data_IF_505342426767
#
_entry.id   IF_505342426767
#
_cell.length_a   1.000
_cell.length_b   1.000
_cell.length_c   1.000
_cell.angle_alpha   90.00
_cell.angle_beta   90.00
_cell.angle_gamma   90.00
#
_symmetry.space_group_name_H-M   'P 1'
#
loop_
_entity.id
_entity.type
_entity.pdbx_description
1 polymer ?
#
# COMPACT_ATOMS: atom_id res chain seq x y z
N UNK A 1 13.60 -6.30 -2.27
CA UNK A 1 13.38 -6.07 -0.66
C UNK A 1 12.47 -4.92 -0.34
N UNK A 2 11.51 -4.64 0.00
CA UNK A 2 10.73 -3.55 0.22
C UNK A 2 10.18 -4.15 2.09
N UNK A 3 10.70 -3.11 3.05
CA UNK A 3 10.30 -3.22 4.45
C UNK A 3 9.96 -1.75 4.97
N UNK A 4 8.88 -2.20 5.84
CA UNK A 4 8.58 -1.26 6.96
C UNK A 4 9.00 -0.70 7.88
N UNK A 5 8.79 0.33 8.63
CA UNK A 5 9.87 0.57 9.54
C UNK A 5 9.44 2.00 9.97
N UNK A 6 9.85 2.13 11.15
CA UNK A 6 9.50 3.72 11.91
C UNK A 6 11.16 3.86 11.78
N UNK A 7 11.02 5.61 11.25
CA UNK A 7 11.99 6.08 11.33
C UNK A 7 12.22 7.03 11.86
N UNK A 8 13.55 7.32 12.69
CA UNK A 8 13.79 8.41 13.09
C UNK A 8 14.64 9.26 11.75
N UNK A 9 14.53 10.53 12.45
CA UNK A 9 15.58 11.30 11.35
C UNK A 9 15.83 13.12 11.97
N UNK A 10 17.11 12.95 12.14
CA UNK A 10 17.99 14.25 12.56
C UNK A 10 18.37 14.75 11.52
N UNK A 11 17.69 16.13 11.69
CA UNK A 11 18.32 16.95 10.22
C UNK A 11 19.86 17.56 10.62
N UNK A 12 20.74 17.13 10.15
CA UNK A 12 22.18 17.85 10.15
C UNK A 12 22.10 19.44 10.67
N UNK A 13 22.14 19.83 11.58
CA UNK A 13 22.26 21.05 11.74
C UNK A 13 23.63 21.85 11.04
N UNK A 14 23.24 22.40 9.56
CA UNK A 14 24.17 23.45 9.43
C UNK A 14 25.26 23.82 9.81
N UNK A 15 26.16 24.47 10.30
CA UNK A 15 27.43 25.04 11.16
C UNK A 15 26.98 26.56 11.49
N UNK A 16 25.92 26.98 10.65
CA UNK A 16 25.55 28.48 11.23
C UNK A 16 24.62 28.96 11.86
N UNK A 17 23.74 27.85 12.64
CA UNK A 17 21.92 28.67 13.14
C UNK A 17 22.98 28.31 14.78
N UNK A 18 22.40 29.69 15.34
CA UNK A 18 23.06 29.48 16.69
C UNK A 18 21.25 29.17 17.68
N UNK A 19 20.50 28.22 17.50
CA UNK A 19 19.47 27.57 18.15
C UNK A 19 19.81 26.39 18.19
N UNK A 20 19.77 25.86 19.15
CA UNK A 20 20.03 24.42 19.35
C UNK A 20 18.73 23.91 20.07
N UNK A 21 17.72 23.24 19.24
CA UNK A 21 16.89 21.94 19.79
C UNK A 21 17.07 21.00 18.64
N UNK A 22 17.97 19.90 18.25
CA UNK A 22 17.55 19.46 17.25
C UNK A 22 16.56 18.39 17.28
N UNK A 23 15.36 18.66 17.29
CA UNK A 23 14.50 18.17 16.82
C UNK A 23 14.26 16.79 15.96
N UNK A 24 14.53 15.98 16.75
CA UNK A 24 14.16 14.49 16.15
C UNK A 24 12.58 14.00 15.38
N UNK A 25 12.45 14.06 14.28
CA UNK A 25 11.60 13.74 13.49
C UNK A 25 11.60 12.12 13.82
N UNK A 26 10.21 11.74 13.46
CA UNK A 26 9.46 10.37 13.46
C UNK A 26 8.73 10.49 11.78
N UNK A 27 8.79 9.34 10.98
CA UNK A 27 8.10 8.67 10.19
C UNK A 27 8.11 7.60 10.21
N UNK A 28 6.80 7.17 9.30
CA UNK A 28 6.16 5.59 9.66
C UNK A 28 6.86 5.44 7.29
N UNK A 29 7.90 4.92 7.62
CA UNK A 29 8.90 4.79 6.25
C UNK A 29 8.99 3.48 5.54
N UNK A 30 9.12 3.12 4.29
CA UNK A 30 9.70 1.92 4.24
C UNK A 30 10.83 2.20 3.12
N UNK A 31 11.66 1.30 3.11
CA UNK A 31 13.02 1.42 2.35
C UNK A 31 13.19 -0.22 1.32
N UNK A 32 13.27 -0.27 0.25
CA UNK A 32 13.39 -0.97 -0.66
C UNK A 32 15.25 -1.06 -1.04
N UNK A 33 15.75 -2.64 -0.73
CA UNK A 33 16.72 -2.67 -0.82
C UNK A 33 17.20 -3.76 -1.87
N UNK A 34 18.20 -3.80 -3.01
CA UNK A 34 18.64 -4.52 -3.51
C UNK A 34 19.15 -5.91 -3.10
N UNK A 35 19.69 -7.34 -3.84
CA UNK A 35 19.95 -8.22 -3.58
C UNK A 35 21.48 -7.72 -2.68
N UNK A 36 22.19 -6.44 -3.48
CA UNK A 36 23.50 -6.27 -3.04
C UNK A 36 23.94 -5.21 -1.74
N UNK A 37 22.34 -4.91 -1.05
CA UNK A 37 22.55 -4.18 0.03
C UNK A 37 22.23 -2.56 0.06
N UNK A 38 21.63 -2.20 -1.41
CA UNK A 38 21.96 -1.06 -2.04
C UNK A 38 20.49 -0.44 -1.84
N UNK A 39 20.23 0.72 -1.02
CA UNK A 39 19.00 1.08 -1.51
C UNK A 39 18.87 2.11 -2.55
N UNK A 40 17.34 1.24 -3.09
CA UNK A 40 17.08 1.69 -3.98
C UNK A 40 15.73 2.80 -4.24
N UNK A 41 14.97 2.54 -2.77
CA UNK A 41 13.55 3.54 -2.67
C UNK A 41 13.75 3.54 -1.49
N UNK A 42 13.67 5.12 -0.92
CA UNK A 42 13.28 5.01 0.30
C UNK A 42 11.78 6.13 0.62
N UNK A 43 11.26 5.73 1.40
CA UNK A 43 9.89 6.20 1.15
C UNK A 43 9.07 6.51 2.54
N UNK A 44 8.85 7.71 2.64
CA UNK A 44 7.54 8.18 3.74
C UNK A 44 6.75 8.51 3.34
N UNK A 45 5.40 8.14 4.90
CA UNK A 45 3.90 8.16 4.39
C UNK A 45 3.36 9.46 4.31
N UNK A 46 3.09 9.71 3.19
CA UNK A 46 2.02 11.07 2.62
C UNK A 46 1.03 11.36 4.00
N UNK A 47 0.01 10.22 3.52
CA UNK A 47 -1.48 10.51 4.33
C UNK A 47 -1.37 9.72 5.98
N UNK A 48 -1.42 10.01 6.79
CA UNK A 48 -1.33 9.76 8.08
C UNK A 48 -2.18 8.85 8.74
N UNK A 49 -2.24 8.21 9.07
CA UNK A 49 -3.68 7.15 9.97
C UNK A 49 -3.62 7.90 11.24
N UNK A 50 -5.25 8.02 11.80
CA UNK A 50 -4.72 8.09 13.44
C UNK A 50 -4.21 7.57 14.36
N UNK A 51 -3.20 6.56 14.24
CA UNK A 51 -2.66 5.94 15.23
C UNK A 51 -1.05 6.86 14.88
N UNK A 52 -0.68 6.96 13.67
CA UNK A 52 0.40 7.46 13.14
C UNK A 52 0.51 9.04 12.99
N UNK A 53 -0.56 9.87 13.67
CA UNK A 53 -0.24 11.26 13.60
C UNK A 53 0.21 11.52 15.52
N UNK A 54 0.00 10.47 16.37
CA UNK A 54 0.43 10.47 17.30
C UNK A 54 2.34 10.24 17.78
N UNK A 55 2.65 10.07 16.57
CA UNK A 55 4.36 9.52 16.53
C UNK A 55 4.68 9.83 15.89
N UNK A 56 4.44 10.23 14.05
CA UNK A 56 5.10 10.28 13.13
C UNK A 56 4.24 11.77 12.44
N UNK A 57 5.55 12.66 11.92
CA UNK A 57 5.07 13.53 10.69
C UNK A 57 4.95 12.73 9.10
N UNK A 58 3.94 13.64 8.55
CA UNK A 58 3.80 13.69 7.00
C UNK A 58 5.39 13.52 6.19
N UNK A 59 5.12 13.05 5.27
CA UNK A 59 5.98 13.21 4.30
C UNK A 59 6.22 14.80 3.47
N UNK A 60 7.76 15.42 3.75
CA UNK A 60 7.87 16.82 2.78
C UNK A 60 8.02 16.78 1.65
N UNK A 61 8.24 15.24 1.16
CA UNK A 61 8.62 15.42 -0.13
C UNK A 61 7.17 14.71 -1.14
N UNK A 62 6.18 14.63 -0.34
CA UNK A 62 4.98 13.83 -0.77
C UNK A 62 4.96 12.57 -1.38
N UNK A 63 4.53 11.81 -2.65
CA UNK A 63 4.16 10.34 -2.59
C UNK A 63 5.77 10.15 -3.39
N UNK A 64 6.47 8.86 -3.54
CA UNK A 64 7.51 8.81 -4.12
C UNK A 64 7.05 7.47 -5.22
N UNK A 65 7.57 8.17 -6.65
CA UNK A 65 7.73 7.41 -7.75
C UNK A 65 8.92 6.95 -8.18
N UNK A 66 9.87 5.66 -8.64
CA UNK A 66 11.18 6.07 -8.82
C UNK A 66 11.53 4.87 -9.65
N UNK A 67 12.35 4.80 -11.16
CA UNK A 67 13.29 3.47 -11.42
C UNK A 67 13.43 2.87 -10.84
N UNK A 68 13.21 0.96 -10.61
CA UNK A 68 13.68 0.01 -10.49
C UNK A 68 14.37 -0.75 -11.51
N UNK A 69 15.23 -0.74 -10.77
CA UNK A 69 16.21 -1.78 -11.93
C UNK A 69 16.36 -3.22 -11.93
N UNK A 70 15.75 -3.68 -12.44
CA UNK A 70 15.53 -5.39 -12.44
C UNK A 70 16.86 -5.98 -13.46
N UNK A 71 17.80 -6.53 -12.84
CA UNK A 71 18.65 -7.36 -13.55
C UNK A 71 18.43 -8.97 -13.54
N UNK A 72 17.12 -9.50 -14.02
CA UNK A 72 17.33 -11.01 -14.05
C UNK A 72 18.69 -11.61 -14.37
N UNK A 73 18.95 -12.70 -13.93
CA UNK A 73 20.45 -13.60 -13.94
C UNK A 73 21.02 -13.76 -15.70
N UNK A 74 19.52 -13.70 -16.32
CA UNK A 74 19.66 -14.29 -17.73
C UNK A 74 19.13 -13.32 -19.16
N UNK A 75 18.92 -12.27 -18.34
CA UNK A 75 18.16 -11.35 -19.69
C UNK A 75 18.58 -10.02 -19.68
N UNK A 76 18.68 -8.60 -19.99
CA UNK A 76 18.87 -7.72 -20.14
C UNK A 76 17.75 -6.77 -18.97
N UNK A 77 18.91 -5.79 -18.38
CA UNK A 77 18.73 -4.60 -17.57
C UNK A 77 17.24 -4.34 -17.50
N UNK A 78 16.17 -4.66 -17.26
CA UNK A 78 14.65 -4.27 -17.12
C UNK A 78 14.58 -2.92 -15.60
N UNK A 79 14.18 -1.83 -16.51
CA UNK A 79 13.35 -0.94 -15.72
C UNK A 79 12.44 -0.84 -15.36
N UNK A 80 11.66 -0.55 -14.74
CA UNK A 80 10.31 -0.15 -13.93
C UNK A 80 10.12 0.90 -13.18
N UNK A 81 9.03 1.55 -13.54
CA UNK A 81 8.74 2.91 -13.37
C UNK A 81 7.36 2.25 -11.73
N UNK A 82 7.97 2.68 -10.61
CA UNK A 82 7.45 2.39 -9.16
C UNK A 82 6.79 3.06 -8.35
N UNK A 83 5.35 2.88 -8.02
CA UNK A 83 5.07 4.02 -6.94
C UNK A 83 5.26 2.89 -5.31
N UNK A 84 5.17 4.12 -4.39
CA UNK A 84 5.46 3.30 -2.86
C UNK A 84 4.42 4.11 -2.06
N UNK A 85 3.07 3.06 -1.59
CA UNK A 85 2.34 3.38 -0.93
C UNK A 85 2.30 2.63 0.55
N UNK A 86 1.70 3.25 1.83
CA UNK A 86 1.90 2.77 2.95
C UNK A 86 0.18 3.23 3.65
N UNK A 87 -0.33 2.23 3.22
CA UNK A 87 -1.92 2.01 3.93
C UNK A 87 -2.66 3.48 3.59
N UNK A 88 -2.78 3.84 4.79
CA UNK A 88 -3.68 4.86 4.61
C UNK A 88 -3.18 6.18 3.09
N UNK A 89 -1.95 5.93 2.83
CA UNK A 89 -2.00 6.83 1.09
C UNK A 89 -3.10 6.52 0.20
N UNK A 90 -3.51 5.10 0.12
CA UNK A 90 -4.50 4.85 -0.84
C UNK A 90 -5.86 5.51 -0.41
N UNK A 91 -6.40 6.14 0.76
CA UNK A 91 -7.66 6.63 1.50
C UNK A 91 -7.53 8.10 0.85
N UNK A 92 -8.62 8.69 0.87
CA UNK A 92 -8.72 10.17 0.48
C UNK A 92 -7.88 10.55 2.20
N UNK A 93 -7.61 12.37 1.78
CA UNK A 93 -6.96 12.56 2.83
C UNK A 93 -7.32 13.05 4.07
N UNK A 94 -7.15 12.40 5.01
CA UNK A 94 -7.58 12.72 6.50
C UNK A 94 -8.93 12.13 6.12
N UNK A 95 -9.90 11.02 5.03
CA UNK A 95 -10.69 10.42 5.19
C UNK A 95 -11.95 12.08 4.44
N UNK A 96 -11.20 12.97 4.71
CA UNK A 96 -12.33 14.35 4.26
C UNK A 96 -12.05 14.78 3.07
N UNK A 97 -10.65 14.30 1.81
CA UNK A 97 -11.17 14.76 1.02
C UNK A 97 -12.06 13.79 0.18
N UNK A 98 -12.26 14.66 -1.25
CA UNK A 98 -13.25 13.94 -1.94
C UNK A 98 -13.23 12.37 -2.57
N UNK A 99 -14.07 11.24 -2.30
CA UNK A 99 -13.81 10.32 -2.83
C UNK A 99 -13.15 10.20 -3.77
N UNK A 100 -13.64 11.18 -4.82
CA UNK A 100 -12.87 10.81 -6.21
C UNK A 100 -11.82 11.86 -6.46
N UNK A 101 -10.98 12.10 -5.68
CA UNK A 101 -9.77 12.79 -5.68
C UNK A 101 -8.71 11.62 -6.02
N UNK A 102 -8.88 10.64 -5.24
CA UNK A 102 -7.71 9.53 -5.98
C UNK A 102 -6.32 9.74 -5.60
N UNK A 103 -6.11 10.52 -4.46
CA UNK A 103 -4.46 11.21 -5.03
C UNK A 103 -3.48 10.50 -5.13
N UNK A 104 -3.23 9.74 -4.43
CA UNK A 104 -2.15 8.51 -4.82
C UNK A 104 -2.37 7.68 -5.89
N UNK A 105 -3.75 7.46 -6.70
CA UNK A 105 -4.11 7.04 -7.59
C UNK A 105 -3.20 8.16 -8.92
N UNK A 106 -3.62 8.95 -8.82
CA UNK A 106 -3.58 10.64 -9.75
C UNK A 106 -1.75 10.67 -9.59
N UNK A 107 -1.30 10.44 -8.77
CA UNK A 107 0.19 10.73 -8.86
C UNK A 107 1.22 9.80 -9.66
N UNK A 108 0.46 8.19 -9.33
CA UNK A 108 0.99 6.84 -9.53
C UNK A 108 0.52 7.10 -11.21
N UNK A 109 -0.30 7.51 -11.26
CA UNK A 109 -0.91 7.97 -13.14
C UNK A 109 0.39 8.69 -13.69
N UNK A 110 0.31 9.80 -13.58
CA UNK A 110 1.13 10.91 -13.03
C UNK A 110 2.22 10.88 -13.59
N UNK A 111 2.75 9.84 -13.07
CA UNK A 111 4.40 9.12 -13.14
C UNK A 111 4.45 7.99 -13.58
N UNK A 112 3.66 7.70 -14.87
CA UNK A 112 3.43 6.56 -15.68
C UNK A 112 3.74 5.01 -15.63
N UNK A 113 3.41 5.62 -13.97
CA UNK A 113 4.15 3.41 -13.15
C UNK A 113 3.50 2.38 -13.50
N UNK A 114 4.47 1.29 -13.53
CA UNK A 114 4.21 0.27 -14.35
C UNK A 114 3.96 -1.04 -13.04
N UNK A 115 4.18 -0.27 -11.79
CA UNK A 115 4.09 -1.35 -10.56
C UNK A 115 3.69 -0.22 -9.34
N UNK A 116 2.85 -0.65 -8.41
CA UNK A 116 2.67 -0.39 -7.43
C UNK A 116 2.89 -1.23 -6.01
N UNK A 117 4.08 -0.33 -5.37
CA UNK A 117 4.69 -1.34 -4.23
C UNK A 117 3.48 -0.73 -3.12
N UNK A 118 2.70 -1.67 -2.49
CA UNK A 118 1.52 -1.39 -0.99
C UNK A 118 2.17 -2.15 0.06
N UNK A 119 2.67 -1.45 1.25
CA UNK A 119 3.02 -1.78 2.66
C UNK A 119 1.73 -1.45 3.41
N UNK A 120 0.75 -2.55 3.77
CA UNK A 120 -0.17 -2.30 4.49
C UNK A 120 -0.25 -2.58 6.22
N UNK A 121 -0.98 -2.19 6.47
CA UNK A 121 -1.50 -2.56 8.21
C UNK A 121 -2.90 -2.46 8.29
N UNK A 122 -3.60 -2.80 7.31
CA UNK A 122 -5.09 -2.27 6.99
C UNK A 122 -5.71 -3.32 8.10
N UNK A 123 -6.76 -2.60 8.73
CA UNK A 123 -7.89 -2.91 9.95
C UNK A 123 -8.77 -3.93 9.56
N UNK A 124 -9.20 -4.73 10.60
CA UNK A 124 -10.47 -5.48 10.12
C UNK A 124 -11.30 -5.24 11.47
N UNK A 125 -13.02 -5.17 11.31
CA UNK A 125 -13.92 -4.89 12.26
C UNK A 125 -14.40 -6.32 12.48
N UNK A 126 -13.97 -7.56 12.06
CA UNK A 126 -14.66 -9.18 12.57
C UNK A 126 -14.00 -8.88 13.66
N UNK A 127 -15.25 -9.81 14.34
CA UNK A 127 -14.65 -10.61 16.20
C UNK A 127 -13.19 -11.34 15.75
N UNK A 128 -12.56 -11.78 16.71
CA UNK A 128 -11.64 -12.81 16.51
C UNK A 128 -11.74 -14.06 16.16
N UNK A 129 -12.83 -14.49 16.56
CA UNK A 129 -13.59 -15.86 15.93
C UNK A 129 -14.24 -15.78 14.47
N UNK A 130 -14.79 -14.65 14.12
CA UNK A 130 -15.20 -14.88 12.87
C UNK A 130 -13.48 -14.97 11.85
N UNK A 131 -13.00 -13.91 12.17
CA UNK A 131 -11.30 -13.78 11.72
C UNK A 131 -10.70 -15.13 12.15
N UNK A 132 -10.24 -16.01 12.69
CA UNK A 132 -10.28 -17.46 13.01
C UNK A 132 -11.00 -18.51 11.80
N UNK A 133 -12.02 -18.18 11.98
CA UNK A 133 -13.14 -19.34 11.59
C UNK A 133 -13.27 -19.07 9.99
N UNK A 134 -12.68 -18.06 9.15
CA UNK A 134 -12.68 -18.03 7.97
C UNK A 134 -10.83 -17.41 7.82
N UNK A 135 -10.47 -18.24 8.49
CA UNK A 135 -8.67 -17.90 7.76
C UNK A 135 -7.81 -17.86 6.95
N UNK A 136 -8.42 -18.55 5.98
CA UNK A 136 -7.58 -18.97 4.73
C UNK A 136 -8.87 -18.34 3.23
N UNK A 137 -9.79 -17.67 3.60
CA UNK A 137 -10.69 -16.65 3.22
C UNK A 137 -10.03 -15.28 3.04
N UNK A 138 -10.20 -14.75 1.85
CA UNK A 138 -9.47 -13.34 1.53
C UNK A 138 -10.79 -12.33 1.93
N UNK A 139 -10.53 -11.02 2.87
CA UNK A 139 -11.83 -10.14 3.04
C UNK A 139 -11.81 -9.87 1.64
N UNK A 140 -12.77 -10.12 0.82
CA UNK A 140 -13.74 -9.08 -0.64
C UNK A 140 -14.22 -7.82 -0.55
N UNK A 141 -14.95 -7.80 0.58
CA UNK A 141 -14.97 -6.17 1.41
C UNK A 141 -13.82 -5.40 1.23
N UNK A 142 -12.59 -5.81 1.67
CA UNK A 142 -11.50 -4.97 2.15
C UNK A 142 -10.49 -4.91 0.62
N UNK A 143 -10.72 -6.03 -0.08
CA UNK A 143 -10.26 -6.27 -1.49
C UNK A 143 -11.10 -5.00 -2.42
N UNK A 144 -12.30 -4.92 -1.91
CA UNK A 144 -13.08 -4.49 -3.28
C UNK A 144 -12.79 -2.91 -3.02
N UNK A 145 -12.79 -2.40 -1.72
CA UNK A 145 -12.10 -1.40 -1.06
C UNK A 145 -11.10 -0.57 -2.02
N UNK A 146 -9.88 -1.43 -1.62
CA UNK A 146 -8.64 -1.21 -2.68
C UNK A 146 -9.02 -1.17 -3.72
N UNK A 147 -9.43 -1.68 -4.56
CA UNK A 147 -9.82 -1.45 -5.70
C UNK A 147 -10.79 -0.37 -6.21
N UNK A 148 -11.68 -0.36 -6.10
CA UNK A 148 -12.36 1.26 -5.44
C UNK A 148 -11.27 2.31 -5.25
N UNK A 149 -10.70 2.46 -4.58
CA UNK A 149 -9.35 3.52 -4.32
C UNK A 149 -8.64 3.36 -5.62
N UNK A 150 -8.55 2.63 -6.03
CA UNK A 150 -7.83 2.42 -7.80
C UNK A 150 -8.53 2.51 -8.69
N UNK A 151 -9.33 2.94 -8.80
CA UNK A 151 -10.61 2.62 -9.79
C UNK A 151 -9.94 4.00 -10.74
N UNK A 152 -9.29 5.04 -11.21
CA UNK A 152 -8.51 5.59 -12.43
C UNK A 152 -7.63 5.00 -12.80
N UNK A 153 -6.94 4.11 -12.28
CA UNK A 153 -6.55 3.24 -12.83
C UNK A 153 -6.52 1.88 -13.60
N UNK A 154 -8.17 1.04 -13.00
CA UNK A 154 -8.67 -0.17 -13.19
C UNK A 154 -9.25 0.58 -14.84
N UNK A 155 -10.19 1.47 -14.73
CA UNK A 155 -10.28 2.08 -15.91
C UNK A 155 -9.59 2.83 -16.93
N UNK A 156 -8.11 2.76 -16.62
CA UNK A 156 -7.03 3.21 -17.43
C UNK A 156 -7.25 2.43 -18.69
N UNK A 157 -5.76 2.92 -19.81
CA UNK A 157 -5.69 1.69 -20.98
C UNK A 157 -4.25 1.39 -20.66
N UNK A 158 -3.56 1.30 -19.52
CA UNK A 158 -2.37 1.27 -18.97
C UNK A 158 -2.45 0.49 -18.32
N UNK A 159 -2.01 -1.12 -18.07
CA UNK A 159 -1.63 -1.70 -17.13
C UNK A 159 -0.95 -2.15 -16.37
N UNK A 160 -0.81 -1.79 -15.03
CA UNK A 160 -0.24 -1.92 -13.59
C UNK A 160 -0.47 -2.61 -12.38
N UNK A 161 1.11 -3.14 -12.59
CA UNK A 161 0.87 -4.39 -11.65
C UNK A 161 1.35 -4.09 -9.96
N UNK A 162 0.20 -4.56 -9.34
CA UNK A 162 -0.09 -4.42 -7.70
C UNK A 162 0.51 -5.19 -6.88
N UNK A 163 1.33 -4.59 -5.89
CA UNK A 163 2.01 -5.92 -5.41
C UNK A 163 1.55 -5.73 -3.54
N UNK A 164 0.43 -5.96 -3.03
CA UNK A 164 -0.07 -5.08 -1.87
C UNK A 164 0.46 -6.43 -0.76
N UNK A 165 1.00 -6.02 0.16
CA UNK A 165 1.30 -7.00 1.29
C UNK A 165 0.79 -6.27 2.90
N UNK A 166 -0.13 -6.65 3.43
CA UNK A 166 -0.98 -6.40 4.44
C UNK A 166 -0.42 -7.15 5.58
N UNK A 167 -0.51 -6.81 6.53
CA UNK A 167 -0.46 -7.83 8.05
C UNK A 167 -2.08 -8.70 7.90
N UNK A 168 -1.35 -9.70 8.70
CA UNK A 168 -2.46 -11.07 9.00
C UNK A 168 -2.68 -10.89 10.46
N UNK A 169 -3.99 -11.55 10.79
CA UNK A 169 -3.91 -11.95 12.36
C UNK A 169 -4.47 -10.82 12.82
N UNK A 170 -4.26 -11.00 13.87
CA UNK A 170 -4.55 -10.44 15.66
C UNK A 170 -3.62 -10.20 16.71
N UNK A 171 -2.78 -8.90 16.85
CA UNK A 171 -2.61 -8.75 18.20
C UNK A 171 -2.67 -8.01 19.14
N UNK A 172 -2.12 -8.56 20.33
CA UNK A 172 -2.40 -7.80 21.69
C UNK A 172 -2.30 -6.31 21.98
N UNK A 173 -3.26 -5.43 22.14
CA UNK A 173 -2.65 -4.03 22.62
C UNK A 173 -4.40 -3.01 22.75
N UNK A 174 -4.48 -2.20 22.44
CA UNK A 174 -5.76 -1.50 22.25
C UNK A 174 -5.95 -1.24 20.80
N UNK A 175 -6.75 -1.37 20.38
CA UNK A 175 -7.42 -0.77 19.57
C UNK A 175 -7.18 0.72 18.99
N UNK A 176 -7.54 1.24 17.84
CA UNK A 176 -7.60 2.44 17.66
C UNK A 176 -8.21 3.31 18.25
N UNK A 177 -9.51 2.99 18.64
CA UNK A 177 -10.24 3.30 19.40
C UNK A 177 -10.20 3.42 21.16
N UNK A 178 -9.16 2.82 21.65
CA UNK A 178 -8.33 2.83 22.69
C UNK A 178 -8.78 1.79 23.83
N UNK A 179 -9.65 0.40 23.45
CA UNK A 179 -10.32 -0.41 24.30
C UNK A 179 -8.97 -1.57 24.23
N UNK A 180 -9.02 -2.23 25.22
CA UNK A 180 -8.24 -3.40 25.14
C UNK A 180 -8.49 -4.87 24.71
N UNK A 181 -9.12 -4.60 23.12
CA UNK A 181 -9.23 -5.50 22.37
C UNK A 181 -8.34 -6.09 21.34
N UNK A 182 -7.48 -6.09 21.62
CA UNK A 182 -6.21 -5.70 20.53
C UNK A 182 -6.65 -5.25 19.09
N UNK A 183 -5.78 -5.80 18.55
CA UNK A 183 -5.86 -4.98 16.78
C UNK A 183 -5.61 -5.83 15.93
N UNK A 184 -6.72 -6.12 14.86
CA UNK A 184 -7.16 -7.38 13.63
C UNK A 184 -6.83 -6.49 12.76
N UNK A 185 -6.45 -7.52 11.94
CA UNK A 185 -5.74 -6.82 10.39
C UNK A 185 -6.57 -7.92 9.52
N UNK A 186 -6.82 -6.95 8.37
CA UNK A 186 -7.65 -7.51 7.30
C UNK A 186 -6.88 -9.43 6.45
N UNK A 187 -5.27 -9.08 6.33
CA UNK A 187 -4.78 -9.61 5.40
C UNK A 187 -5.10 -9.63 4.08
N UNK A 188 -5.22 -10.78 3.31
CA UNK A 188 -5.73 -10.54 1.86
C UNK A 188 -4.42 -9.72 1.29
N UNK A 189 -3.44 -10.48 1.64
CA UNK A 189 -2.35 -9.54 0.61
C UNK A 189 -2.14 -10.24 -0.65
N UNK A 190 -1.96 -9.58 -1.75
CA UNK A 190 -2.17 -10.17 -3.07
C UNK A 190 -1.32 -9.78 -3.99
N UNK A 191 -1.29 -10.37 -5.45
CA UNK A 191 -0.80 -9.69 -6.17
C UNK A 191 -1.23 -10.10 -7.25
N UNK A 192 -1.44 -8.91 -7.90
CA UNK A 192 -2.67 -8.86 -9.86
C UNK A 192 -2.03 -7.55 -10.31
N UNK A 193 -2.90 -7.21 -11.26
CA UNK A 193 -2.79 -6.20 -12.60
C UNK A 193 -4.03 -5.88 -12.37
N UNK A 194 -4.34 -4.31 -12.84
CA UNK A 194 -5.19 -3.26 -12.78
C UNK A 194 -5.27 -2.60 -14.03
N UNK A 195 -5.98 -2.28 -14.68
CA UNK A 195 -6.18 -2.19 -16.23
C UNK A 195 -7.24 -2.01 -17.52
N UNK A 196 -7.64 -1.15 -18.18
CA UNK A 196 -8.43 -1.70 -19.40
C UNK A 196 -9.98 -2.10 -18.67
N UNK A 197 -10.20 -1.71 -17.82
CA UNK A 197 -11.42 -1.96 -17.21
C UNK A 197 -11.67 -3.45 -15.75
N UNK A 198 -10.38 -4.26 -16.11
CA UNK A 198 -10.37 -5.27 -15.28
C UNK A 198 -9.42 -5.53 -14.32
N UNK A 199 -9.78 -6.05 -13.35
CA UNK A 199 -8.51 -6.62 -12.08
C UNK A 199 -8.29 -7.89 -12.58
N UNK A 200 -7.00 -8.30 -12.77
CA UNK A 200 -6.71 -9.74 -12.43
C UNK A 200 -5.71 -10.39 -11.31
N UNK A 201 -6.02 -11.11 -10.74
CA UNK A 201 -5.29 -11.56 -9.49
C UNK A 201 -4.25 -12.98 -9.73
N UNK A 202 -3.12 -12.80 -9.53
CA UNK A 202 -2.71 -13.92 -9.52
C UNK A 202 -2.31 -14.73 -8.59
N UNK A 203 -2.04 -14.27 -7.11
CA UNK A 203 -2.06 -14.72 -5.55
C UNK A 203 -2.87 -13.57 -4.85
N UNK A 204 -3.69 -14.32 -4.06
CA UNK A 204 -4.09 -14.18 -2.71
C UNK A 204 -4.62 -14.11 -1.63
N UNK A 205 -3.81 -14.14 -0.08
CA UNK A 205 -3.62 -14.76 0.74
C UNK A 205 -5.14 -14.70 1.84
N UNK A 206 -5.17 -15.78 2.54
CA UNK A 206 -6.63 -15.41 3.32
C UNK A 206 -6.62 -14.02 4.54
N UNK A 207 -7.49 -14.00 4.80
CA UNK A 207 -7.41 -12.95 6.02
C UNK A 207 -6.83 -13.14 7.53
N UNK A 208 -6.24 -14.08 8.12
CA UNK A 208 -5.83 -14.26 9.11
C UNK A 208 -4.63 -15.48 8.76
N UNK A 209 -3.90 -15.41 7.69
CA UNK A 209 -3.16 -16.17 7.09
C UNK A 209 -1.65 -15.75 7.39
N UNK A 210 -0.72 -16.39 7.60
CA UNK A 210 0.66 -15.63 7.45
C UNK A 210 1.44 -16.39 6.75
N UNK A 211 1.81 -15.82 5.93
CA UNK A 211 2.32 -16.96 4.30
C UNK A 211 3.16 -15.80 3.43
N UNK A 212 3.95 -16.30 2.49
CA UNK A 212 4.81 -16.12 1.51
C UNK A 212 3.97 -16.61 0.55
N UNK A 213 3.75 -15.76 -0.56
CA UNK A 213 3.63 -15.96 -2.06
C UNK A 213 3.97 -15.65 -2.94
N UNK A 214 4.26 -16.29 -4.04
CA UNK A 214 5.00 -16.07 -5.18
C UNK A 214 4.37 -15.81 -6.37
N UNK A 215 4.17 -14.84 -7.20
CA UNK A 215 3.76 -14.55 -8.18
C UNK A 215 4.37 -14.38 -9.54
N UNK A 216 4.05 -15.53 -10.62
CA UNK A 216 4.91 -15.68 -11.94
C UNK A 216 4.23 -14.49 -12.73
N UNK A 217 3.98 -12.82 -13.09
CA UNK A 217 3.64 -12.11 -14.14
C UNK A 217 3.37 -12.77 -15.67
N UNK A 218 3.81 -13.91 -15.65
CA UNK A 218 3.92 -14.96 -16.87
C UNK A 218 2.65 -15.53 -17.40
N UNK A 219 2.32 -16.24 -16.32
CA UNK A 219 1.10 -17.05 -16.11
C UNK A 219 -0.07 -15.87 -16.25
N UNK A 220 -1.01 -17.33 -16.68
CA UNK A 220 -2.35 -16.71 -17.03
C UNK A 220 -3.05 -16.41 -14.97
N UNK A 221 -3.51 -15.13 -15.26
CA UNK A 221 -4.26 -14.86 -13.60
C UNK A 221 -5.37 -15.87 -13.10
N UNK A 222 -5.30 -16.50 -11.62
CA UNK A 222 -6.35 -17.12 -11.20
C UNK A 222 -7.67 -16.70 -11.04
N UNK A 223 -7.77 -15.25 -11.32
CA UNK A 223 -9.05 -14.31 -10.89
C UNK A 223 -8.90 -13.25 -12.04
N UNK A 224 -10.30 -13.16 -12.27
CA UNK A 224 -10.50 -11.87 -13.23
C UNK A 224 -11.48 -11.27 -12.78
N UNK A 225 -11.86 -9.96 -12.74
CA UNK A 225 -13.15 -9.28 -12.38
C UNK A 225 -12.90 -8.07 -13.11
N UNK A 226 -14.09 -7.60 -13.77
CA UNK A 226 -14.65 -6.74 -14.43
C UNK A 226 -15.31 -5.55 -13.34
N UNK A 227 -14.86 -4.04 -13.34
CA UNK A 227 -15.95 -3.30 -13.23
C UNK A 227 -17.04 -3.28 -14.02
N UNK A 228 -17.96 -2.95 -13.48
CA UNK A 228 -19.52 -2.91 -14.16
C UNK A 228 -18.91 -1.09 -14.32
N UNK A 229 -19.41 -1.06 -15.67
CA UNK A 229 -19.11 0.57 -16.05
C UNK A 229 -20.58 0.80 -15.86
N UNK A 230 -20.72 1.90 -14.65
CA UNK A 230 -21.77 2.61 -14.18
C UNK A 230 -22.93 3.17 -15.26
N UNK A 231 -23.90 2.63 -15.63
CA UNK A 231 -24.61 2.72 -16.01
C UNK A 231 -25.44 3.84 -14.68
N UNK A 232 -25.57 4.90 -15.92
CA UNK A 232 -26.23 5.98 -14.86
C UNK A 232 -27.41 5.67 -14.20
N UNK A 233 -27.39 5.77 -12.58
CA UNK A 233 -28.80 5.78 -11.90
C UNK A 233 -29.44 6.63 -12.35
N UNK A 234 -30.74 6.14 -13.44
CA UNK A 234 -31.94 6.45 -12.67
C UNK A 234 -32.42 6.79 -11.50
N UNK A 235 -32.55 7.89 -10.85
CA UNK A 235 -32.86 7.99 -9.53
C UNK A 235 -34.57 7.92 -9.77
N UNK A 236 -34.81 6.91 -8.54
CA UNK A 236 -36.14 6.74 -8.21
C UNK A 236 -36.44 7.14 -7.14
#
# INVERSE_FOLDING_TARGET
MTVGYPELYSPSLSANSPSFTSQVLAYNSTVTVAPNGQILAHYRKTHLYYTDETWAQESPDGWLSTPLKFAPKTESEKVVQASFGICMDLNPYQFTAPWEAYEFCAHALAEESEILVLSMAWLTRLSEQILLQQAEEPDLNTLSYWIERMKPMVEGEKEVIVVCANRSGNEPGKNPIGEDEGVRYAGSSWVGKVGKGVVRIWQITGRAVEQVIVADTKVTPQWEFRMKSGIGGEAC
#
